data_IF_654109692488
#
_entry.id   IF_654109692488
#
_cell.length_a   1.000
_cell.length_b   1.000
_cell.length_c   1.000
_cell.angle_alpha   90.00
_cell.angle_beta   90.00
_cell.angle_gamma   90.00
#
_symmetry.space_group_name_H-M   'P 1'
#
loop_
_entity.id
_entity.type
_entity.pdbx_description
1 polymer ?
#
# COMPACT_ATOMS: atom_id res chain seq x y z
N UNK A 1 -12.43 -4.72 22.19
CA UNK A 1 -12.63 -4.88 21.96
C UNK A 1 -12.78 -4.26 21.94
N UNK A 2 -12.94 -4.52 21.94
CA UNK A 2 -12.61 -3.94 21.75
C UNK A 2 -12.20 -3.46 21.29
N UNK A 3 -12.71 -3.78 21.37
CA UNK A 3 -12.56 -3.48 21.01
C UNK A 3 -12.54 -3.08 20.98
N UNK A 4 -12.92 -3.04 20.90
CA UNK A 4 -12.25 -2.56 20.38
C UNK A 4 -12.03 -1.80 19.83
N UNK A 5 -11.81 -1.96 20.42
CA UNK A 5 -12.02 -1.71 19.97
C UNK A 5 -10.89 -0.95 18.91
N UNK A 6 -11.31 -1.12 19.05
CA UNK A 6 -11.31 -0.61 19.60
C UNK A 6 -10.79 -0.09 18.68
N UNK A 7 -10.54 -0.07 18.47
CA UNK A 7 -10.28 0.46 18.15
C UNK A 7 -9.73 1.28 18.11
N UNK A 8 -9.56 0.95 17.74
CA UNK A 8 -9.71 1.50 17.77
C UNK A 8 -9.08 2.08 17.12
N UNK A 9 -9.08 2.28 17.21
CA UNK A 9 -8.03 2.56 17.33
C UNK A 9 -7.13 3.56 16.61
N UNK A 10 -7.72 3.55 16.49
CA UNK A 10 -7.63 3.99 16.07
C UNK A 10 -7.16 4.46 16.24
N UNK A 11 -6.73 4.42 15.71
CA UNK A 11 -6.09 4.75 15.60
C UNK A 11 -5.90 5.62 15.38
N UNK A 12 -6.28 5.36 15.60
CA UNK A 12 -4.95 5.96 15.27
C UNK A 12 -4.62 6.40 15.03
N UNK A 13 -4.78 6.55 15.01
CA UNK A 13 -4.08 6.63 15.07
C UNK A 13 -3.43 7.52 14.96
N UNK A 14 -3.04 7.53 14.57
CA UNK A 14 -2.01 7.64 14.49
C UNK A 14 -1.05 7.79 14.54
N UNK A 15 -1.15 7.93 14.35
CA UNK A 15 -0.13 7.91 13.96
C UNK A 15 0.79 8.03 13.85
N UNK A 16 0.57 7.18 14.24
CA UNK A 16 1.66 7.94 13.60
C UNK A 16 2.82 7.53 13.53
N UNK A 17 2.73 7.58 13.81
CA UNK A 17 3.91 7.38 13.81
C UNK A 17 5.19 7.25 13.06
N UNK A 18 5.46 8.43 12.70
CA UNK A 18 6.42 8.91 11.99
C UNK A 18 6.84 7.53 11.39
N UNK A 19 6.15 7.24 10.91
CA UNK A 19 7.16 6.18 10.01
C UNK A 19 7.05 6.50 8.45
N UNK A 20 7.47 5.37 8.01
CA UNK A 20 7.12 5.54 6.14
C UNK A 20 5.70 5.53 6.10
N UNK A 21 4.75 5.23 7.16
CA UNK A 21 3.43 4.61 7.02
C UNK A 21 2.36 5.75 6.44
N UNK A 22 2.32 5.64 5.05
CA UNK A 22 1.76 6.44 4.62
C UNK A 22 -0.55 6.99 4.93
N UNK A 23 -0.86 7.40 4.23
CA UNK A 23 -1.99 8.28 3.82
C UNK A 23 -2.74 7.29 3.38
N UNK A 24 -3.83 6.64 4.41
CA UNK A 24 -4.83 6.11 4.17
C UNK A 24 -5.82 6.26 3.49
N UNK A 25 -6.28 5.88 2.13
CA UNK A 25 -7.63 6.53 1.53
C UNK A 25 -8.58 5.27 1.17
N UNK A 26 -10.09 5.49 0.93
CA UNK A 26 -11.09 4.24 0.72
C UNK A 26 -10.51 4.77 -0.77
N UNK A 27 -10.76 3.44 -1.83
CA UNK A 27 -10.34 3.88 -3.56
C UNK A 27 -12.32 3.15 -3.39
N UNK A 28 -13.06 3.50 -4.65
CA UNK A 28 -14.54 2.62 -4.48
C UNK A 28 -15.05 2.77 -5.74
N UNK A 29 -13.65 2.04 -6.51
CA UNK A 29 -13.51 1.47 -7.96
C UNK A 29 -14.89 0.32 -7.89
N UNK A 30 -14.08 -0.75 -7.97
CA UNK A 30 -14.95 -2.02 -7.96
C UNK A 30 -15.52 -3.02 -6.58
N UNK A 31 -14.84 -2.22 -5.75
CA UNK A 31 -15.27 -3.08 -4.54
C UNK A 31 -14.64 -1.71 -3.26
N UNK A 32 -15.01 -1.45 -2.21
CA UNK A 32 -14.27 -0.62 -1.30
C UNK A 32 -13.05 -1.27 -0.93
N UNK A 33 -11.94 -0.60 -1.16
CA UNK A 33 -10.76 -1.15 -1.26
C UNK A 33 -9.89 0.11 -0.54
N UNK A 34 -9.31 -0.54 0.60
CA UNK A 34 -8.62 0.88 1.80
C UNK A 34 -6.97 0.79 1.53
N UNK A 35 -6.85 1.92 0.80
CA UNK A 35 -5.51 2.35 0.08
C UNK A 35 -4.17 2.92 0.85
N UNK A 36 -2.78 2.28 1.17
CA UNK A 36 -1.97 2.70 1.98
C UNK A 36 -1.09 3.08 1.33
N UNK A 37 -0.93 4.57 1.30
CA UNK A 37 0.20 5.11 0.58
C UNK A 37 1.75 4.84 1.23
N UNK A 38 2.92 4.44 0.78
CA UNK A 38 4.06 4.31 1.73
C UNK A 38 5.18 4.73 0.55
N UNK A 39 6.23 5.21 1.32
CA UNK A 39 7.73 5.71 0.78
C UNK A 39 8.62 5.21 1.37
N UNK A 40 9.28 3.68 0.91
CA UNK A 40 9.75 3.52 1.54
C UNK A 40 11.73 3.98 1.30
N UNK A 41 12.47 4.59 2.15
CA UNK A 41 13.28 4.03 1.88
C UNK A 41 14.86 3.07 2.44
N UNK A 42 14.64 2.11 3.19
CA UNK A 42 15.14 1.16 3.60
C UNK A 42 14.13 0.04 3.30
N UNK A 43 14.97 -1.24 3.12
CA UNK A 43 14.56 -2.39 3.27
C UNK A 43 13.57 -2.71 4.43
N UNK A 44 14.49 -2.19 5.86
CA UNK A 44 13.60 -2.75 7.04
C UNK A 44 12.03 -2.07 7.12
N UNK A 45 11.84 -1.52 6.23
CA UNK A 45 10.55 -1.41 6.31
C UNK A 45 9.52 -1.83 5.61
N UNK A 46 9.45 -3.22 4.71
CA UNK A 46 9.62 -4.10 3.78
C UNK A 46 8.12 -4.64 4.70
N UNK A 47 8.79 -4.97 5.96
CA UNK A 47 7.80 -5.67 6.99
C UNK A 47 6.73 -5.44 7.55
N UNK A 48 6.88 -4.31 7.74
CA UNK A 48 5.84 -2.71 8.10
C UNK A 48 4.52 -2.51 6.93
N UNK A 49 5.51 -2.89 5.44
CA UNK A 49 4.00 -2.84 4.12
C UNK A 49 3.74 -4.18 4.56
N UNK A 50 4.29 -5.15 4.71
CA UNK A 50 3.50 -6.61 4.45
C UNK A 50 2.61 -6.99 5.36
N UNK A 51 3.09 -6.03 6.75
CA UNK A 51 1.37 -6.31 7.93
C UNK A 51 0.19 -5.32 6.98
N UNK A 52 0.30 -4.42 5.96
CA UNK A 52 -0.42 -3.73 5.57
C UNK A 52 -1.14 -4.81 4.79
N UNK A 53 -0.32 -5.24 3.78
CA UNK A 53 -1.00 -6.64 2.91
C UNK A 53 -2.19 -7.46 3.46
N UNK A 54 -1.30 -7.89 4.81
CA UNK A 54 -2.22 -9.15 5.31
C UNK A 54 -3.03 -8.34 6.17
N UNK A 55 -3.29 -7.14 6.54
CA UNK A 55 -4.50 -6.41 6.90
C UNK A 55 -5.31 -5.70 5.95
N UNK A 56 -5.20 -6.36 4.82
CA UNK A 56 -5.67 -6.58 3.11
C UNK A 56 -6.52 -5.14 3.33
N UNK A 57 -5.10 -4.34 3.58
CA UNK A 57 -4.89 -3.23 2.49
C UNK A 57 -4.03 -3.26 1.37
N UNK A 58 -4.48 -2.72 0.51
CA UNK A 58 -3.73 -2.33 -0.96
C UNK A 58 -2.36 -1.27 -0.26
N UNK A 59 -1.72 -1.21 -1.20
CA UNK A 59 -0.18 -0.87 -0.83
C UNK A 59 -0.06 -0.10 -2.11
N UNK A 60 0.02 1.25 -2.27
CA UNK A 60 0.72 2.07 -2.87
C UNK A 60 2.12 2.32 -2.68
N UNK A 61 3.55 1.74 -3.49
CA UNK A 61 4.59 1.72 -3.00
C UNK A 61 5.18 2.32 -4.02
N UNK A 62 6.13 3.83 -3.44
CA UNK A 62 6.62 4.90 -4.01
C UNK A 62 8.16 4.51 -3.86
N UNK A 63 8.69 4.42 -5.20
CA UNK A 63 10.15 4.10 -5.06
C UNK A 63 11.22 5.37 -5.45
N UNK A 64 10.63 6.29 -5.57
CA UNK A 64 10.73 7.42 -5.98
C UNK A 64 12.14 7.45 -5.55
N UNK A 65 12.22 7.75 -3.95
CA UNK A 65 13.40 8.22 -3.48
C UNK A 65 14.45 6.95 -2.86
N UNK A 66 13.86 5.66 -2.96
CA UNK A 66 14.03 4.58 -2.95
C UNK A 66 16.15 3.88 -3.68
N UNK A 67 16.87 3.76 -3.10
CA UNK A 67 17.96 3.57 -3.61
C UNK A 67 17.55 2.12 -4.57
N UNK A 68 18.20 2.08 -5.65
CA UNK A 68 18.00 0.92 -6.98
C UNK A 68 18.02 -0.85 -6.17
N UNK A 69 19.00 -0.86 -5.28
CA UNK A 69 19.27 -2.45 -5.06
C UNK A 69 18.34 -2.11 -3.82
N UNK A 70 17.85 -1.30 -3.03
CA UNK A 70 16.79 -1.53 -2.09
C UNK A 70 15.66 -1.88 -2.71
N UNK A 71 14.91 -0.87 -3.57
CA UNK A 71 13.79 -0.81 -3.91
C UNK A 71 13.69 -2.01 -5.18
N UNK A 72 14.55 -2.78 -5.74
CA UNK A 72 14.56 -3.95 -6.29
C UNK A 72 14.34 -5.25 -5.27
N UNK A 73 14.74 -5.25 -4.69
CA UNK A 73 14.69 -6.07 -2.70
C UNK A 73 13.20 -5.73 -2.43
N UNK A 74 12.37 -4.51 -2.11
CA UNK A 74 11.36 -4.23 -2.05
C UNK A 74 10.44 -5.14 -2.84
N UNK A 75 10.55 -4.57 -3.91
CA UNK A 75 9.65 -4.90 -5.06
C UNK A 75 9.78 -6.64 -5.17
N UNK A 76 10.74 -7.26 -5.13
CA UNK A 76 10.82 -9.00 -4.82
C UNK A 76 10.14 -9.12 -3.83
N UNK A 77 10.08 -8.95 -2.83
CA UNK A 77 10.01 -9.54 -1.23
C UNK A 77 8.23 -9.35 -1.30
N UNK A 78 8.00 -7.74 -1.74
CA UNK A 78 6.49 -7.91 -1.83
C UNK A 78 5.53 -8.77 -2.87
N UNK A 79 6.55 -8.88 -3.57
CA UNK A 79 5.72 -9.86 -4.94
C UNK A 79 5.39 -10.94 -4.47
N UNK A 80 6.06 -11.44 -3.24
CA UNK A 80 6.43 -12.92 -3.25
C UNK A 80 4.92 -12.90 -2.53
N UNK A 81 4.92 -11.55 -1.18
CA UNK A 81 3.82 -11.35 -0.47
C UNK A 81 2.69 -11.29 -1.29
N UNK A 82 2.26 -10.32 -2.22
CA UNK A 82 0.96 -10.74 -3.03
C UNK A 82 0.66 -11.76 -3.36
N UNK A 83 1.98 -12.71 -4.20
CA UNK A 83 1.30 -14.09 -4.50
C UNK A 83 1.13 -15.25 -3.42
N UNK A 84 1.65 -14.80 -2.21
CA UNK A 84 0.88 -15.58 -1.21
C UNK A 84 -0.54 -15.91 -0.87
N UNK A 85 -0.96 -14.23 -0.74
CA UNK A 85 -1.79 -13.77 -0.83
C UNK A 85 -3.39 -13.51 -1.85
N UNK A 86 -2.70 -14.58 -2.98
CA UNK A 86 -3.44 -14.59 -3.84
C UNK A 86 -3.71 -13.40 -4.73
N UNK A 87 -2.89 -11.99 -4.14
CA UNK A 87 -2.96 -10.72 -4.83
C UNK A 87 -2.06 -10.15 -6.19
N UNK A 88 -1.96 -9.45 -6.29
CA UNK A 88 -1.07 -8.84 -7.32
C UNK A 88 -0.30 -7.73 -7.17
N UNK A 89 0.88 -7.53 -8.12
CA UNK A 89 1.65 -6.43 -8.07
C UNK A 89 1.48 -5.84 -9.35
N UNK A 90 1.27 -4.68 -9.58
CA UNK A 90 1.70 -3.86 -10.92
C UNK A 90 2.03 -2.39 -10.75
N UNK A 91 3.12 -2.16 -11.93
CA UNK A 91 3.83 -0.84 -12.69
C UNK A 91 2.62 0.04 -12.39
N UNK A 92 2.33 0.99 -11.98
CA UNK A 92 1.56 1.95 -12.60
C UNK A 92 2.28 3.57 -12.43
N UNK A 93 3.63 3.73 -12.19
CA UNK A 93 4.10 4.94 -12.44
C UNK A 93 5.34 4.63 -13.03
N UNK A 94 6.62 5.57 -13.00
CA UNK A 94 7.73 5.41 -13.51
C UNK A 94 8.40 4.44 -12.20
N UNK A 95 8.45 5.00 -10.82
CA UNK A 95 8.61 4.26 -9.66
C UNK A 95 7.92 4.04 -9.12
N UNK A 96 6.56 3.66 -8.66
CA UNK A 96 5.31 3.54 -8.24
C UNK A 96 4.65 1.96 -8.73
N UNK A 97 4.56 1.04 -7.77
CA UNK A 97 3.69 0.00 -7.67
C UNK A 97 2.37 0.34 -6.70
N UNK A 98 1.40 -0.85 -7.74
CA UNK A 98 0.34 -1.14 -6.32
C UNK A 98 0.26 -2.45 -6.26
N UNK A 99 0.19 -2.95 -5.07
CA UNK A 99 0.03 -4.42 -4.25
C UNK A 99 -1.24 -4.73 -3.78
N UNK A 100 -2.04 -4.90 -4.22
CA UNK A 100 -3.14 -5.31 -3.34
C UNK A 100 -2.87 -6.94 -2.85
N UNK A 101 -3.39 -6.92 -1.82
CA UNK A 101 -4.00 -8.27 -0.92
C UNK A 101 -4.98 -9.75 -1.11
N UNK A 102 -5.59 -9.11 -2.47
CA UNK A 102 -6.37 -10.24 -3.38
C UNK A 102 -6.66 -9.78 -4.39
N UNK A 103 -7.11 -10.73 -5.63
CA UNK A 103 -7.29 -11.16 -7.00
C UNK A 103 -8.37 -8.95 -7.04
N UNK A 104 -8.03 -8.24 -7.55
CA UNK A 104 -8.83 -7.16 -7.68
C UNK A 104 -8.44 -6.67 -9.73
N UNK A 105 -8.95 -6.51 -10.00
CA UNK A 105 -8.76 -5.62 -11.30
C UNK A 105 -9.19 -4.33 -11.08
N UNK A 106 -7.96 -3.93 -12.18
CA UNK A 106 -7.97 -2.13 -12.33
C UNK A 106 -7.90 -1.83 -13.56
N UNK A 107 -8.74 -0.75 -13.21
CA UNK A 107 -9.12 -0.15 -15.54
C UNK A 107 -7.53 0.83 -15.22
N UNK A 108 -6.38 0.71 -15.72
CA UNK A 108 -5.71 1.11 -15.63
C UNK A 108 -5.39 2.87 -15.40
N UNK A 109 -5.87 3.41 -16.75
CA UNK A 109 -5.98 4.66 -16.18
C UNK A 109 -7.56 5.52 -15.17
N UNK A 110 -8.41 4.59 -14.92
CA UNK A 110 -9.31 5.19 -14.08
C UNK A 110 -8.75 5.21 -12.72
N UNK A 111 -7.54 3.63 -12.68
CA UNK A 111 -7.07 3.59 -11.15
C UNK A 111 -5.86 5.14 -10.85
N UNK A 112 -5.58 5.57 -11.37
CA UNK A 112 -5.11 6.70 -11.75
C UNK A 112 -6.05 8.06 -11.26
N UNK A 113 -6.76 7.97 -11.98
CA UNK A 113 -7.80 9.10 -11.56
C UNK A 113 -8.24 8.80 -10.55
N UNK A 114 -8.90 7.61 -9.72
CA UNK A 114 -9.43 7.27 -8.25
C UNK A 114 -8.16 7.92 -7.54
N UNK A 115 -7.44 7.75 -7.80
CA UNK A 115 -5.68 7.78 -6.56
C UNK A 115 -5.97 9.22 -6.54
N UNK A 116 -6.11 10.24 -7.57
CA UNK A 116 -5.70 11.50 -7.66
C UNK A 116 -6.58 12.47 -7.30
N UNK A 117 -8.36 11.68 -7.08
CA UNK A 117 -9.53 12.09 -6.95
C UNK A 117 -9.70 12.04 -5.29
N UNK A 118 -8.95 10.94 -4.75
CA UNK A 118 -8.76 10.62 -3.43
C UNK A 118 -7.76 11.63 -2.64
N UNK A 119 -6.71 12.61 -3.37
CA UNK A 119 -5.37 12.94 -2.57
C UNK A 119 -4.29 12.09 -2.52
N UNK A 120 -3.65 11.15 -3.28
CA UNK A 120 -3.07 10.24 -3.56
C UNK A 120 -2.43 10.92 -4.76
N UNK A 121 -1.02 11.33 -4.96
CA UNK A 121 -0.44 12.06 -5.53
C UNK A 121 0.97 11.53 -5.46
N UNK A 122 1.19 11.15 -7.10
CA UNK A 122 2.03 9.88 -7.86
C UNK A 122 3.20 10.86 -7.90
#
# INVERSE_FOLDING_TARGET
>A
GSSASTGRRTLGGNNSAGTQSGKVVNIHATAQLQVVLVKPDRFDSVTEIAEHLRSKHAVVLNLESTNKDVARRLVDFLSGCAYALDGKIKKIAISTYIITPYNVDFVGDNLMDELENNGVYL
#
